data_IF_213657725178
#
_entry.id   IF_213657725178
#
_cell.length_a   1.000
_cell.length_b   1.000
_cell.length_c   1.000
_cell.angle_alpha   90.00
_cell.angle_beta   90.00
_cell.angle_gamma   90.00
#
_symmetry.space_group_name_H-M   'P 1'
#
loop_
_entity.id
_entity.type
_entity.pdbx_description
1 polymer ?
#
# COMPACT_ATOMS: atom_id res chain seq x y z
N UNK A 1 -14.98 -0.90 3.49
CA UNK A 1 -14.78 -2.14 4.31
C UNK A 1 -13.77 -3.00 4.48
N UNK A 2 -13.51 -3.53 2.85
CA UNK A 2 -12.57 -4.71 2.11
C UNK A 2 -11.20 -4.05 2.63
N UNK A 3 -10.59 -2.50 2.32
CA UNK A 3 -9.70 -2.19 2.13
C UNK A 3 -9.14 -2.04 3.64
N UNK A 4 -9.91 -1.59 4.61
CA UNK A 4 -9.59 -1.72 6.10
C UNK A 4 -9.17 -3.34 6.60
N UNK A 5 -9.96 -3.94 6.11
CA UNK A 5 -9.92 -5.50 6.59
C UNK A 5 -8.10 -5.77 6.08
N UNK A 6 -8.09 -5.53 4.78
CA UNK A 6 -6.53 -5.94 3.72
C UNK A 6 -5.87 -4.74 4.96
N UNK A 7 -6.04 -3.54 5.34
CA UNK A 7 -4.62 -3.26 6.07
C UNK A 7 -4.51 -3.65 7.23
N UNK A 8 -5.26 -3.78 8.15
CA UNK A 8 -5.51 -4.71 9.07
C UNK A 8 -4.88 -5.81 9.05
N UNK A 9 -4.84 -6.65 8.48
CA UNK A 9 -4.39 -8.45 8.05
C UNK A 9 -2.63 -8.40 7.72
N UNK A 10 -2.23 -6.86 6.64
CA UNK A 10 -1.15 -6.70 6.72
C UNK A 10 -0.44 -6.17 7.51
N UNK A 11 -1.15 -5.59 8.23
CA UNK A 11 0.04 -4.86 9.56
C UNK A 11 0.00 -5.73 10.19
N UNK A 12 -0.85 -6.61 11.11
CA UNK A 12 -1.14 -7.73 12.04
C UNK A 12 -0.09 -8.68 11.38
N UNK A 13 0.21 -9.28 10.19
CA UNK A 13 0.88 -10.21 9.52
C UNK A 13 2.31 -9.43 9.74
N UNK A 14 2.53 -8.09 9.47
CA UNK A 14 4.13 -7.51 9.36
C UNK A 14 4.85 -7.48 10.23
N UNK A 15 3.72 -7.06 11.39
CA UNK A 15 4.19 -6.97 12.58
C UNK A 15 4.96 -7.82 13.50
N UNK A 16 3.29 -9.17 13.56
CA UNK A 16 4.04 -9.80 13.91
C UNK A 16 5.31 -10.97 13.70
N UNK A 17 5.57 -10.48 12.11
CA UNK A 17 6.75 -11.24 11.27
C UNK A 17 8.11 -10.63 11.84
N UNK A 18 7.80 -8.82 12.24
CA UNK A 18 9.13 -8.64 12.61
C UNK A 18 9.78 -9.11 13.83
N UNK A 19 8.62 -9.62 15.14
CA UNK A 19 8.58 -9.80 16.16
C UNK A 19 9.50 -11.23 15.96
N UNK A 20 9.15 -11.76 14.89
CA UNK A 20 9.89 -13.38 14.92
C UNK A 20 11.56 -13.53 14.72
N UNK A 21 11.96 -14.57 15.66
CA UNK A 21 13.67 -14.11 15.31
C UNK A 21 13.98 -14.70 13.88
N UNK A 22 15.10 -14.60 12.89
CA UNK A 22 15.19 -14.89 11.73
C UNK A 22 15.27 -13.60 11.06
N UNK A 23 16.36 -13.04 10.11
CA UNK A 23 16.62 -12.60 8.97
C UNK A 23 15.51 -12.15 7.74
N UNK A 24 15.52 -13.22 7.37
CA UNK A 24 14.39 -14.13 6.11
C UNK A 24 13.15 -13.60 6.96
N UNK A 25 12.51 -13.51 7.94
CA UNK A 25 10.91 -13.28 8.55
C UNK A 25 11.21 -11.88 8.74
N UNK A 26 11.84 -11.20 9.23
CA UNK A 26 11.97 -9.89 9.52
C UNK A 26 11.56 -9.57 8.08
N UNK A 27 12.42 -9.68 7.01
CA UNK A 27 12.41 -8.99 5.59
C UNK A 27 11.10 -9.11 5.17
N UNK A 28 10.49 -10.29 4.63
CA UNK A 28 9.13 -10.56 4.78
C UNK A 28 8.51 -9.73 5.54
N UNK A 29 8.52 -9.50 7.05
CA UNK A 29 7.54 -8.50 7.77
C UNK A 29 7.55 -7.03 7.33
N UNK A 30 8.82 -6.56 6.93
CA UNK A 30 9.09 -5.44 6.25
C UNK A 30 8.19 -5.41 4.82
N UNK A 31 8.57 -6.42 4.31
CA UNK A 31 7.54 -6.36 2.86
C UNK A 31 6.24 -6.12 3.14
N UNK A 32 5.61 -6.93 4.00
CA UNK A 32 4.48 -6.94 4.00
C UNK A 32 3.75 -5.93 4.88
N UNK A 33 4.82 -4.52 5.46
CA UNK A 33 4.36 -3.39 5.79
C UNK A 33 4.52 -2.35 4.99
N UNK A 34 5.52 -2.40 3.80
CA UNK A 34 5.18 -1.75 2.63
C UNK A 34 4.02 -1.50 1.92
N UNK A 35 3.36 -2.69 1.70
CA UNK A 35 2.15 -3.41 1.09
C UNK A 35 1.36 -2.93 1.93
N UNK A 36 0.94 -2.72 3.05
CA UNK A 36 0.35 -1.98 3.96
C UNK A 36 0.47 -0.39 4.10
N UNK A 37 1.42 0.23 3.75
CA UNK A 37 1.27 1.41 3.53
C UNK A 37 1.18 1.83 2.29
N UNK A 38 1.39 1.53 1.04
CA UNK A 38 1.21 1.47 -0.23
C UNK A 38 -0.62 1.23 -0.32
N UNK A 39 -1.08 0.72 0.18
CA UNK A 39 -2.46 0.33 0.13
C UNK A 39 -3.02 1.36 0.72
N UNK A 40 -2.76 1.50 2.58
CA UNK A 40 -3.39 3.05 2.82
C UNK A 40 -3.04 4.20 1.93
N UNK A 41 -2.07 4.74 1.63
CA UNK A 41 -1.71 5.73 0.75
C UNK A 41 -3.02 5.47 -0.55
N UNK A 42 -3.17 4.62 -1.40
CA UNK A 42 -4.15 4.33 -2.90
C UNK A 42 -5.35 4.60 -1.50
N UNK A 43 -5.53 3.97 -0.72
CA UNK A 43 -7.02 4.18 0.16
C UNK A 43 -7.51 5.32 0.21
N UNK A 44 -6.43 6.22 0.88
CA UNK A 44 -6.54 7.75 1.52
C UNK A 44 -7.09 8.67 0.79
N UNK A 45 -6.88 8.34 -0.86
CA UNK A 45 -7.47 9.05 -2.13
C UNK A 45 -9.45 8.55 -1.97
N UNK A 46 -9.73 7.88 -1.38
CA UNK A 46 -11.39 7.16 -0.89
C UNK A 46 -11.60 6.31 -2.44
N UNK A 47 -11.79 5.10 -2.26
CA UNK A 47 -12.25 4.08 -2.55
C UNK A 47 -13.50 4.01 -3.83
N UNK A 48 -14.37 5.34 -3.49
CA UNK A 48 -15.39 5.26 -4.47
C UNK A 48 -15.27 5.56 -5.98
N UNK A 49 -14.14 6.39 -6.45
CA UNK A 49 -13.79 6.74 -7.46
C UNK A 49 -12.93 6.18 -8.30
N UNK A 50 -12.93 5.33 -9.15
CA UNK A 50 -12.24 4.26 -10.06
C UNK A 50 -11.42 4.63 -11.46
N UNK A 51 -12.17 6.02 -11.90
CA UNK A 51 -11.76 6.35 -13.16
C UNK A 51 -9.95 6.49 -13.39
N UNK A 52 -9.35 6.33 -14.58
CA UNK A 52 -8.27 6.71 -14.83
C UNK A 52 -8.15 8.39 -14.67
N UNK A 53 -7.06 8.77 -13.49
CA UNK A 53 -6.52 10.25 -13.87
C UNK A 53 -5.83 10.67 -15.08
N UNK A 54 -6.76 10.62 -16.48
CA UNK A 54 -6.26 10.88 -17.73
C UNK A 54 -7.15 12.14 -18.03
N UNK A 55 -6.64 13.10 -18.62
CA UNK A 55 -7.44 14.06 -19.49
C UNK A 55 -7.90 13.62 -20.28
N UNK A 56 -9.59 13.65 -20.45
CA UNK A 56 -10.21 12.81 -21.72
C UNK A 56 -10.77 11.52 -21.49
N UNK A 57 -10.71 10.65 -20.27
CA UNK A 57 -10.36 9.57 -19.80
C UNK A 57 -12.24 9.29 -19.10
N UNK A 58 -13.29 8.43 -19.35
CA UNK A 58 -14.20 7.63 -18.87
C UNK A 58 -14.17 8.16 -17.44
N UNK A 59 -15.58 8.37 -16.86
CA UNK A 59 -15.62 7.73 -15.35
C UNK A 59 -15.22 8.53 -14.62
N UNK A 60 -15.63 8.35 -13.33
CA UNK A 60 -14.87 9.58 -12.01
C UNK A 60 -13.30 9.24 -11.49
N UNK A 61 -12.64 10.51 -12.15
CA UNK A 61 -10.74 9.96 -11.54
C UNK A 61 -10.78 9.76 -10.41
N UNK A 62 -10.03 9.01 -10.23
CA UNK A 62 -9.15 8.85 -8.74
C UNK A 62 -8.09 9.68 -8.51
N UNK A 63 -8.31 10.01 -7.22
CA UNK A 63 -7.04 10.98 -7.11
C UNK A 63 -5.75 10.62 -7.38
N UNK A 64 -4.98 11.74 -8.31
CA UNK A 64 -3.85 11.39 -8.81
C UNK A 64 -2.62 11.52 -7.97
N UNK A 65 -2.89 11.89 -6.64
CA UNK A 65 -1.65 12.33 -5.56
C UNK A 65 -1.63 11.61 -4.93
N UNK A 66 -2.31 10.68 -4.32
CA UNK A 66 -1.96 9.54 -3.48
C UNK A 66 -1.23 7.99 -4.81
N UNK A 67 -1.58 8.31 -5.51
CA UNK A 67 -0.97 7.25 -6.89
C UNK A 67 0.26 7.49 -7.25
N UNK A 68 0.63 8.85 -6.96
CA UNK A 68 1.85 9.54 -7.26
C UNK A 68 3.04 8.74 -5.99
N UNK A 69 2.14 8.91 -4.18
CA UNK A 69 2.81 8.46 -3.23
C UNK A 69 3.09 7.62 -3.20
N UNK A 70 2.45 6.37 -3.40
CA UNK A 70 2.14 5.04 -3.64
C UNK A 70 3.36 4.16 -4.42
N UNK A 71 3.55 4.93 -5.98
CA UNK A 71 4.65 5.01 -6.72
C UNK A 71 6.12 5.14 -6.06
N UNK A 72 6.31 5.87 -5.22
CA UNK A 72 7.50 6.60 -4.65
C UNK A 72 7.40 5.64 -3.32
N UNK A 73 6.62 5.36 -3.23
CA UNK A 73 6.83 4.84 -1.87
C UNK A 73 7.06 2.96 -1.75
N UNK A 74 6.63 2.54 -3.17
CA UNK A 74 7.09 1.03 -3.47
C UNK A 74 8.55 1.33 -3.98
N UNK A 75 9.18 2.32 -4.98
CA UNK A 75 10.53 2.52 -5.27
C UNK A 75 11.50 2.52 -4.04
N UNK A 76 11.02 3.61 -3.27
CA UNK A 76 11.85 3.43 -1.48
C UNK A 76 11.80 2.40 -0.77
N UNK A 77 10.60 1.33 -0.91
CA UNK A 77 10.43 0.06 0.09
C UNK A 77 11.28 -0.93 -1.45
N UNK A 78 11.20 -0.81 -2.14
CA UNK A 78 12.52 -2.09 -3.31
C UNK A 78 13.52 -1.38 -2.78
N UNK A 79 14.01 -0.54 -2.29
CA UNK A 79 15.68 -0.46 -2.60
C UNK A 79 16.05 -0.45 -1.43
N UNK A 80 14.61 -0.65 -0.27
CA UNK A 80 15.77 -0.72 1.15
C UNK A 80 15.40 -2.31 1.81
N UNK A 81 14.42 -3.15 0.71
CA UNK A 81 13.69 -4.38 1.13
C UNK A 81 15.12 -5.58 0.22
#
# INVERSE_FOLDING_TARGET
MTAAIIVALLTAGGTYLVMQRGIVRITIGFALLGHTATTLLVTSGGVGRRGVPFIGAAGTPADPLPQAFALTAIVISFGIT
#
